data_IF_137382224668
#
_entry.id   IF_137382224668
#
_cell.length_a   1.000
_cell.length_b   1.000
_cell.length_c   1.000
_cell.angle_alpha   90.00
_cell.angle_beta   90.00
_cell.angle_gamma   90.00
#
_symmetry.space_group_name_H-M   'P 1'
#
loop_
_entity.id
_entity.type
_entity.pdbx_description
1 polymer ?
#
# COMPACT_ATOMS: atom_id res chain seq x y z
N UNK A 1 -20.35 -20.02 -6.62
CA UNK A 1 -19.62 -18.34 -6.52
C UNK A 1 -19.30 -17.96 -7.94
N UNK A 2 -19.73 -16.92 -8.59
CA UNK A 2 -19.53 -16.40 -10.01
C UNK A 2 -18.14 -15.36 -9.64
N UNK A 3 -17.12 -16.25 -10.52
CA UNK A 3 -16.12 -15.27 -10.92
C UNK A 3 -16.76 -14.26 -11.70
N UNK A 4 -16.73 -12.97 -11.13
CA UNK A 4 -17.22 -11.54 -12.28
C UNK A 4 -16.34 -12.01 -13.87
N UNK A 5 -16.79 -13.00 -14.83
CA UNK A 5 -16.03 -12.85 -15.90
C UNK A 5 -17.02 -11.47 -15.98
N UNK A 6 -15.95 -10.41 -17.09
CA UNK A 6 -16.35 -8.83 -17.28
C UNK A 6 -16.19 -9.40 -18.80
N UNK A 7 -17.48 -9.67 -19.45
CA UNK A 7 -17.58 -10.04 -21.09
C UNK A 7 -17.39 -8.89 -21.89
N UNK A 8 -16.20 -8.80 -22.17
CA UNK A 8 -15.70 -8.04 -23.88
C UNK A 8 -16.62 -6.87 -24.47
N UNK A 9 -15.85 -5.61 -24.66
CA UNK A 9 -16.13 -5.17 -26.23
C UNK A 9 -15.80 -4.09 -26.06
N UNK A 10 -14.13 -4.00 -26.06
CA UNK A 10 -14.17 -2.37 -26.72
C UNK A 10 -12.32 -2.26 -26.37
N UNK A 11 -11.95 -2.53 -27.83
CA UNK A 11 -10.13 -2.21 -27.76
C UNK A 11 -9.64 -1.18 -26.65
N UNK A 12 -8.95 -1.83 -25.55
CA UNK A 12 -8.32 -1.63 -24.63
C UNK A 12 -6.83 -1.50 -25.28
N UNK A 13 -6.75 -0.44 -25.99
CA UNK A 13 -5.43 0.32 -26.33
C UNK A 13 -4.95 1.22 -25.30
N UNK A 14 -5.13 0.75 -24.17
CA UNK A 14 -4.75 1.49 -22.62
C UNK A 14 -3.12 0.75 -22.62
N UNK A 15 -2.47 1.59 -23.24
CA UNK A 15 -1.09 1.20 -22.28
C UNK A 15 -1.15 1.17 -20.75
N UNK A 16 -0.33 1.08 -20.17
CA UNK A 16 -0.14 0.88 -19.09
C UNK A 16 0.00 2.35 -18.77
N UNK A 17 -0.39 3.49 -17.95
CA UNK A 17 0.25 4.84 -17.93
C UNK A 17 1.08 4.23 -17.53
N UNK A 18 2.54 5.28 -18.27
CA UNK A 18 3.87 5.45 -17.98
C UNK A 18 4.49 5.49 -16.57
N UNK A 19 5.47 5.19 -15.87
CA UNK A 19 5.53 4.90 -14.18
C UNK A 19 5.76 6.13 -14.24
N UNK A 20 4.87 6.78 -13.49
CA UNK A 20 5.01 8.58 -13.08
C UNK A 20 6.58 8.12 -12.20
N UNK A 21 7.21 8.98 -13.06
CA UNK A 21 8.60 9.19 -12.66
C UNK A 21 8.69 10.93 -11.73
N UNK A 22 8.11 10.69 -10.50
CA UNK A 22 8.17 12.15 -9.99
C UNK A 22 9.72 11.89 -9.31
N UNK A 23 10.17 13.57 -9.30
CA UNK A 23 11.31 14.13 -9.35
C UNK A 23 11.14 14.27 -7.50
N UNK A 24 9.86 14.11 -6.70
CA UNK A 24 10.35 13.95 -5.61
C UNK A 24 9.64 13.22 -4.44
N UNK A 25 10.55 12.48 -3.56
CA UNK A 25 10.49 11.60 -2.63
C UNK A 25 8.67 12.05 -2.35
N UNK A 26 7.73 10.82 -2.80
CA UNK A 26 6.76 10.49 -2.59
C UNK A 26 6.65 10.43 -0.98
N UNK A 27 5.56 11.30 -0.31
CA UNK A 27 5.85 11.13 1.14
C UNK A 27 5.59 9.73 1.79
N UNK A 28 6.59 8.95 1.78
CA UNK A 28 6.04 7.45 1.94
C UNK A 28 6.22 7.38 3.46
N UNK A 29 4.88 6.59 3.79
CA UNK A 29 4.95 6.38 5.28
C UNK A 29 4.33 7.41 6.23
N UNK A 30 4.99 7.86 7.49
CA UNK A 30 4.64 9.16 8.06
C UNK A 30 5.78 10.33 7.60
N UNK A 31 6.72 10.33 6.48
CA UNK A 31 7.21 11.14 5.75
C UNK A 31 8.46 11.48 6.79
N UNK A 32 8.95 12.75 6.41
CA UNK A 32 10.59 13.02 6.43
C UNK A 32 10.43 14.06 7.75
N UNK A 33 11.71 13.69 8.76
CA UNK A 33 11.81 14.75 9.70
C UNK A 33 12.82 15.32 9.67
N UNK A 34 13.16 16.27 10.18
CA UNK A 34 14.71 17.11 10.46
C UNK A 34 15.82 15.98 11.60
N UNK A 35 16.94 16.43 11.05
CA UNK A 35 18.24 15.10 11.30
C UNK A 35 18.37 15.20 12.88
N UNK A 36 18.02 16.24 13.61
CA UNK A 36 17.88 16.23 15.21
C UNK A 36 16.09 15.38 15.82
N UNK A 37 15.75 14.83 15.00
CA UNK A 37 14.08 14.57 15.26
C UNK A 37 13.96 13.06 16.50
N UNK A 38 13.47 13.80 17.49
CA UNK A 38 13.46 12.58 18.51
C UNK A 38 11.75 11.85 18.30
N UNK A 39 11.62 10.77 18.64
CA UNK A 39 10.13 10.09 18.50
C UNK A 39 9.75 10.67 19.82
N UNK A 40 8.54 11.40 19.77
CA UNK A 40 7.64 11.38 21.03
C UNK A 40 6.33 10.32 20.98
N UNK A 41 5.79 10.35 22.66
CA UNK A 41 4.65 9.36 22.41
C UNK A 41 3.52 9.94 21.49
N UNK A 42 3.42 11.45 21.20
CA UNK A 42 2.44 12.07 20.60
C UNK A 42 2.78 11.48 19.09
N UNK A 43 3.87 11.13 18.50
CA UNK A 43 4.50 10.22 17.29
C UNK A 43 3.44 9.24 17.13
N UNK A 44 3.91 8.17 18.15
CA UNK A 44 3.61 6.78 18.14
C UNK A 44 1.69 7.25 18.05
N UNK A 45 1.04 7.74 19.12
CA UNK A 45 -0.11 8.10 19.11
C UNK A 45 -0.77 8.65 17.94
N UNK A 46 0.07 9.28 16.69
CA UNK A 46 -0.61 9.42 15.56
C UNK A 46 -0.09 8.48 14.94
N UNK A 47 0.51 7.72 14.54
CA UNK A 47 1.27 6.68 13.52
C UNK A 47 -0.16 5.69 14.03
N UNK A 48 -0.69 4.98 15.06
CA UNK A 48 -1.32 4.43 15.63
C UNK A 48 -2.99 4.97 14.42
N UNK A 49 -3.06 5.92 15.38
CA UNK A 49 -4.31 6.59 14.78
C UNK A 49 -4.45 6.59 12.86
N UNK A 50 -3.27 7.10 12.63
CA UNK A 50 -3.17 6.71 11.33
C UNK A 50 -3.21 5.32 10.21
N UNK A 51 -2.25 4.56 10.93
CA UNK A 51 -2.24 3.02 11.13
C UNK A 51 -3.93 2.48 10.99
N UNK A 52 -4.31 2.71 11.90
CA UNK A 52 -6.19 2.28 12.16
C UNK A 52 -6.59 2.76 11.30
N UNK A 53 -6.43 4.09 11.14
CA UNK A 53 -7.91 4.75 9.74
C UNK A 53 -7.39 4.31 8.12
N UNK A 54 -6.00 3.31 8.00
CA UNK A 54 -5.52 2.83 6.45
C UNK A 54 -6.04 1.28 7.19
N UNK A 55 -6.16 1.14 7.47
CA UNK A 55 -6.74 -0.40 7.97
C UNK A 55 -8.39 -0.91 7.97
N UNK A 56 -8.77 0.67 8.50
CA UNK A 56 -10.37 0.69 8.75
C UNK A 56 -11.11 0.54 7.17
N UNK A 57 -10.37 0.98 6.08
CA UNK A 57 -10.41 0.99 4.70
C UNK A 57 -10.31 -0.56 3.77
N UNK A 58 -10.69 -0.88 2.70
CA UNK A 58 -10.43 -1.93 2.02
C UNK A 58 -8.89 -2.29 2.20
N UNK A 59 -8.14 -1.41 2.11
CA UNK A 59 -6.59 -1.25 2.46
C UNK A 59 -6.48 -2.29 2.72
N UNK A 60 -7.20 -2.32 4.02
CA UNK A 60 -7.34 -3.27 5.64
C UNK A 60 -7.04 -4.74 5.20
N UNK A 61 -8.15 -5.21 4.65
CA UNK A 61 -8.35 -6.11 3.70
C UNK A 61 -6.96 -6.95 2.77
N UNK A 62 -6.44 -5.90 1.41
CA UNK A 62 -5.12 -6.23 1.25
C UNK A 62 -4.17 -6.27 1.77
N UNK A 63 -4.19 -5.75 3.13
CA UNK A 63 -3.02 -6.09 4.22
C UNK A 63 -2.82 -7.09 4.60
N UNK A 64 -4.24 -7.84 4.98
CA UNK A 64 -4.08 -8.97 5.46
C UNK A 64 -3.93 -9.99 4.46
N UNK A 65 -4.56 -10.10 3.38
CA UNK A 65 -4.25 -11.04 2.01
C UNK A 65 -2.50 -10.79 1.76
N UNK A 66 -1.93 -9.86 2.15
CA UNK A 66 -0.36 -9.85 1.70
C UNK A 66 0.74 -10.81 2.35
N UNK A 67 -0.05 -10.99 3.44
CA UNK A 67 0.56 -12.45 4.16
C UNK A 67 1.59 -11.39 5.47
N UNK A 68 2.51 -11.83 5.83
CA UNK A 68 3.90 -11.73 6.83
C UNK A 68 3.34 -10.45 7.70
N UNK A 69 4.36 -9.84 8.42
CA UNK A 69 4.39 -9.07 9.14
C UNK A 69 3.15 -8.18 9.16
N UNK A 70 2.54 -7.74 7.26
CA UNK A 70 1.59 -6.43 7.55
C UNK A 70 0.27 -7.46 7.88
N UNK A 71 0.11 -9.10 7.74
CA UNK A 71 -1.31 -9.13 8.12
C UNK A 71 -1.22 -9.22 9.61
N UNK A 72 0.46 -9.60 9.90
CA UNK A 72 -0.01 -9.84 11.47
C UNK A 72 -0.54 -8.26 12.03
N UNK A 73 0.26 -7.16 11.57
CA UNK A 73 -0.40 -5.73 12.10
C UNK A 73 -2.07 -5.78 11.84
N UNK A 74 -2.38 -6.24 10.90
CA UNK A 74 -3.50 -6.04 10.11
C UNK A 74 -4.48 -6.56 10.88
N UNK A 75 -3.91 -8.05 11.63
CA UNK A 75 -5.10 -8.35 12.04
C UNK A 75 -5.51 -8.18 13.55
N UNK A 76 -4.95 -7.03 13.98
CA UNK A 76 -4.88 -6.56 15.18
C UNK A 76 -6.28 -5.56 15.00
N UNK A 77 -6.35 -5.10 13.45
CA UNK A 77 -7.37 -3.78 13.57
C UNK A 77 -8.78 -4.48 12.88
N UNK A 78 -8.35 -5.19 11.84
CA UNK A 78 -8.97 -6.28 10.62
C UNK A 78 -9.66 -7.51 11.09
N UNK A 79 -10.98 -8.04 11.20
CA UNK A 79 -11.81 -9.22 11.18
C UNK A 79 -11.45 -9.98 10.24
N UNK A 80 -10.35 -11.08 10.13
CA UNK A 80 -10.29 -12.20 9.26
C UNK A 80 -11.80 -12.25 8.42
N UNK A 81 -12.68 -12.38 8.89
CA UNK A 81 -13.99 -12.15 7.68
C UNK A 81 -13.59 -11.37 6.27
N UNK A 82 -13.10 -10.01 7.15
CA UNK A 82 -13.08 -9.15 5.65
C UNK A 82 -11.72 -9.45 4.83
N UNK A 83 -10.94 -10.43 4.84
CA UNK A 83 -9.47 -10.92 4.31
C UNK A 83 -10.53 -12.12 2.94
N UNK A 84 -11.80 -12.42 2.99
CA UNK A 84 -12.54 -13.30 2.72
C UNK A 84 -13.53 -12.55 1.75
N UNK A 85 -13.20 -11.14 1.69
CA UNK A 85 -14.17 -10.31 0.84
C UNK A 85 -13.41 -10.23 -0.55
N UNK A 86 -14.45 -10.38 -1.53
CA UNK A 86 -13.54 -10.28 -3.27
C UNK A 86 -12.51 -8.77 -3.26
N UNK A 87 -12.02 -8.63 -4.06
CA UNK A 87 -11.40 -7.57 -4.73
C UNK A 87 -11.90 -6.54 -4.23
N UNK A 88 -11.38 -5.07 -4.09
CA UNK A 88 -11.67 -3.54 -3.82
C UNK A 88 -12.37 -3.23 -4.86
N UNK A 89 -12.73 -1.75 -4.83
CA UNK A 89 -13.23 -1.23 -6.12
C UNK A 89 -11.73 -0.23 -6.74
N UNK A 90 -10.93 -0.35 -6.38
CA UNK A 90 -9.69 0.37 -6.39
C UNK A 90 -8.66 -0.72 -7.19
N UNK A 91 -8.99 -2.06 -7.27
CA UNK A 91 -8.39 -3.30 -7.65
C UNK A 91 -7.77 -2.90 -9.51
N UNK A 92 -8.45 -1.90 -10.16
CA UNK A 92 -7.80 -1.78 -11.48
C UNK A 92 -6.78 -0.35 -11.18
N UNK A 93 -6.82 0.44 -10.37
CA UNK A 93 -5.79 1.49 -10.09
C UNK A 93 -4.72 1.24 -9.36
N UNK A 94 -4.77 0.53 -8.75
CA UNK A 94 -3.73 0.06 -7.81
C UNK A 94 -3.36 -1.48 -7.51
N UNK A 95 -4.48 -2.53 -8.05
CA UNK A 95 -3.59 -3.51 -8.30
C UNK A 95 -2.65 -4.42 -9.76
N UNK A 96 -2.45 -5.46 -9.28
CA UNK A 96 -1.41 -6.08 -10.20
C UNK A 96 -2.40 -6.90 -11.26
N UNK A 97 -2.10 -6.79 -12.33
CA UNK A 97 -2.97 -7.27 -14.01
C UNK A 97 -1.80 -8.51 -14.16
N UNK A 98 -2.90 -9.61 -13.97
CA UNK A 98 -2.14 -11.35 -14.50
C UNK A 98 -2.52 -11.63 -15.97
N UNK A 99 -1.95 -11.56 -17.03
CA UNK A 99 -2.46 -11.64 -18.06
C UNK A 99 -1.54 -12.87 -18.53
N UNK A 100 -2.00 -14.08 -19.20
CA UNK A 100 -1.36 -14.89 -19.94
C UNK A 100 -2.03 -14.92 -21.03
N UNK A 101 -0.66 -15.26 -21.79
CA UNK A 101 0.18 -14.83 -23.19
C UNK A 101 -0.99 -15.23 -24.27
N UNK A 102 -1.95 -16.66 -23.76
CA UNK A 102 -3.10 -16.92 -24.73
C UNK A 102 -3.97 -17.17 -24.13
N UNK A 103 -4.61 -16.24 -22.95
CA UNK A 103 -5.70 -15.97 -22.19
C UNK A 103 -6.81 -14.63 -22.83
N UNK A 104 -8.05 -14.99 -23.12
CA UNK A 104 -8.73 -13.72 -23.32
C UNK A 104 -9.62 -13.08 -22.42
N UNK A 105 -8.74 -13.05 -21.03
CA UNK A 105 -9.12 -12.89 -19.73
C UNK A 105 -7.90 -12.28 -18.89
N UNK A 106 -8.32 -11.26 -18.05
CA UNK A 106 -6.89 -11.04 -17.48
C UNK A 106 -7.33 -11.04 -15.77
N UNK A 107 -6.29 -11.24 -15.21
CA UNK A 107 -6.31 -11.37 -13.45
C UNK A 107 -6.18 -10.13 -12.92
N UNK A 108 -6.95 -9.29 -11.83
CA UNK A 108 -6.82 -8.27 -10.96
C UNK A 108 -6.60 -8.89 -9.52
N UNK A 109 -5.47 -8.74 -8.92
CA UNK A 109 -5.36 -8.61 -7.73
C UNK A 109 -4.70 -7.06 -6.72
N UNK A 110 -5.88 -7.03 -5.78
CA UNK A 110 -5.15 -5.63 -5.10
C UNK A 110 -3.82 -5.93 -4.64
N UNK A 111 -3.11 -4.71 -4.69
CA UNK A 111 -1.72 -5.13 -3.82
C UNK A 111 -1.71 -3.49 -2.68
N UNK A 112 -1.19 -3.68 -2.23
CA UNK A 112 -0.71 -2.41 -1.21
C UNK A 112 0.75 -1.48 -1.93
N UNK A 113 0.68 0.28 -1.86
CA UNK A 113 1.46 0.57 -2.18
C UNK A 113 2.90 0.68 -1.33
N UNK A 114 3.77 0.93 -2.04
CA UNK A 114 4.85 1.02 -1.19
C UNK A 114 4.38 2.09 -0.08
N UNK A 115 3.81 3.07 -0.44
CA UNK A 115 3.68 3.74 0.76
C UNK A 115 2.52 3.46 2.11
N UNK A 116 1.83 2.85 1.66
CA UNK A 116 1.02 2.07 2.39
C UNK A 116 1.31 0.86 3.60
N UNK A 117 2.34 -0.05 2.82
CA UNK A 117 2.97 -0.89 3.39
C UNK A 117 4.08 -0.01 3.98
N UNK A 118 4.46 1.16 4.00
CA UNK A 118 5.72 2.02 4.76
C UNK A 118 4.98 2.49 5.88
N UNK A 119 4.08 2.96 5.78
CA UNK A 119 2.61 3.54 6.99
C UNK A 119 2.29 2.80 7.64
N UNK A 120 2.08 1.40 7.43
CA UNK A 120 1.32 0.56 7.97
C UNK A 120 3.41 -0.35 9.35
N UNK A 121 3.85 -0.34 8.77
CA UNK A 121 5.48 -0.77 9.35
C UNK A 121 5.43 0.32 10.27
N UNK A 122 5.11 1.37 10.00
CA UNK A 122 5.16 2.51 10.83
C UNK A 122 6.87 3.42 10.70
N UNK A 123 7.00 3.49 8.97
CA UNK A 123 8.45 3.83 8.81
C UNK A 123 8.08 5.59 8.43
N UNK A 124 9.21 6.29 9.17
CA UNK A 124 9.60 7.63 8.75
C UNK A 124 10.91 8.33 8.23
N UNK A 125 11.08 8.49 8.02
CA UNK A 125 12.71 9.44 6.89
C UNK A 125 13.39 10.44 7.96
N UNK A 126 14.55 10.04 8.47
CA UNK A 126 15.40 11.32 9.18
C UNK A 126 16.20 11.73 7.84
N UNK A 127 16.02 13.11 7.75
CA UNK A 127 17.11 13.90 7.46
C UNK A 127 18.89 13.76 7.93
N UNK A 128 19.64 12.85 7.27
CA UNK A 128 21.15 12.96 7.75
C UNK A 128 22.20 13.91 7.12
N UNK A 129 22.14 14.69 7.84
CA UNK A 129 22.43 16.30 7.13
C UNK A 129 24.14 16.22 6.65
N UNK A 130 24.32 15.33 5.87
CA UNK A 130 25.35 15.08 4.61
C UNK A 130 24.93 15.70 3.72
N UNK A 131 25.19 15.78 2.73
CA UNK A 131 24.89 16.68 1.23
C UNK A 131 24.98 15.59 0.15
N UNK A 132 25.09 14.57 0.63
CA UNK A 132 24.07 13.29 -0.02
C UNK A 132 22.43 12.65 0.74
N UNK A 133 21.69 13.07 0.61
CA UNK A 133 20.69 12.81 0.57
C UNK A 133 20.23 11.18 1.12
N UNK A 134 20.88 10.95 1.78
CA UNK A 134 20.58 9.12 2.58
C UNK A 134 19.91 9.84 3.74
N UNK A 135 18.59 8.98 3.18
CA UNK A 135 17.52 8.70 3.94
C UNK A 135 17.68 7.22 4.92
N UNK A 136 18.03 7.29 6.23
CA UNK A 136 17.50 6.35 6.99
C UNK A 136 16.46 5.95 7.19
N UNK A 137 15.53 4.63 7.12
CA UNK A 137 14.71 4.07 7.08
C UNK A 137 14.58 3.26 8.62
N UNK A 138 13.46 4.22 9.70
CA UNK A 138 13.59 3.91 11.04
C UNK A 138 12.09 3.03 10.98
N UNK A 139 11.66 2.36 12.29
CA UNK A 139 10.53 1.95 12.38
C UNK A 139 10.60 2.34 13.90
N UNK A 140 8.93 2.82 14.12
CA UNK A 140 8.61 3.41 15.67
C UNK A 140 8.04 1.94 16.63
#
# INVERSE_FOLDING_TARGET
MPFHLCSKNSHCLFAPPAPVIDPWPIHSGLGYRGAEYKPTDGDYAYYEAARTRLLLTERGQVALRSGGLIARIASDVVSVDRALLGPGDRVVEQGVCFRPRHAAVAFWDDKLTEDEENLICGVYYVATGTLALTSHKFYL
#
